data_IF_070320022190
#
_entry.id   IF_070320022190
#
_cell.length_a   1.000
_cell.length_b   1.000
_cell.length_c   1.000
_cell.angle_alpha   90.00
_cell.angle_beta   90.00
_cell.angle_gamma   90.00
#
_symmetry.space_group_name_H-M   'P 1'
#
loop_
_entity.id
_entity.type
_entity.pdbx_description
1 polymer ?
#
# COMPACT_ATOMS: atom_id res chain seq x y z
N UNK A 1 -10.03 1.16 -13.64
CA UNK A 1 -8.41 1.10 -13.71
C UNK A 1 -7.86 0.97 -12.54
N UNK A 2 -7.31 -0.10 -13.06
CA UNK A 2 -6.88 -1.09 -11.96
C UNK A 2 -5.95 -0.49 -10.49
N UNK A 3 -6.42 -1.01 -9.39
CA UNK A 3 -5.69 -0.93 -8.04
C UNK A 3 -4.33 -1.60 -8.30
N UNK A 4 -4.31 -2.05 -8.69
CA UNK A 4 -3.11 -3.12 -8.85
C UNK A 4 -2.69 -3.13 -10.51
N UNK A 5 -1.24 -2.74 -10.55
CA UNK A 5 -0.42 -2.64 -11.86
C UNK A 5 0.71 -3.48 -11.92
N UNK A 6 1.10 -4.41 -12.55
CA UNK A 6 1.72 -5.57 -12.35
C UNK A 6 2.82 -4.73 -13.71
N UNK A 7 4.32 -4.95 -13.48
CA UNK A 7 5.11 -4.30 -13.71
C UNK A 7 6.41 -5.45 -13.94
N UNK A 8 7.69 -5.27 -14.89
CA UNK A 8 8.41 -6.51 -15.04
C UNK A 8 9.41 -6.92 -13.87
N UNK A 9 9.20 -5.73 -12.94
CA UNK A 9 10.45 -5.51 -12.17
C UNK A 9 9.51 -5.08 -10.19
N UNK A 10 7.98 -5.13 -10.58
CA UNK A 10 7.83 -5.30 -9.50
C UNK A 10 5.77 -4.90 -9.46
N UNK A 11 5.32 -4.49 -8.60
CA UNK A 11 3.40 -4.36 -8.50
C UNK A 11 3.60 -2.37 -8.41
N UNK A 12 2.74 -2.09 -8.49
CA UNK A 12 2.60 -0.86 -7.94
C UNK A 12 0.72 -1.05 -7.80
N UNK A 13 0.69 -0.60 -6.53
CA UNK A 13 -0.06 -0.27 -5.94
C UNK A 13 -0.80 0.92 -5.75
N UNK A 14 -2.25 1.27 -6.04
CA UNK A 14 -2.89 2.66 -5.58
C UNK A 14 -3.63 2.16 -4.45
N UNK A 15 -3.47 3.07 -3.28
CA UNK A 15 -3.93 3.19 -1.86
C UNK A 15 -4.35 3.99 -1.63
N UNK A 16 -5.51 3.73 -0.92
CA UNK A 16 -6.25 4.99 -0.04
C UNK A 16 -6.01 4.64 1.12
N UNK A 17 -5.77 5.78 2.29
CA UNK A 17 -5.09 5.37 3.08
C UNK A 17 -6.14 6.34 4.16
N UNK A 18 -6.80 5.42 5.12
CA UNK A 18 -7.99 5.86 5.89
C UNK A 18 -6.85 6.25 7.46
N UNK A 19 -6.41 7.28 7.91
CA UNK A 19 -5.65 7.10 9.12
C UNK A 19 -6.57 7.32 10.15
N UNK A 20 -6.02 7.60 11.74
CA UNK A 20 -6.99 7.15 13.03
C UNK A 20 -7.79 5.90 12.81
N UNK A 21 -7.54 4.77 12.39
CA UNK A 21 -7.81 3.43 12.42
C UNK A 21 -8.06 2.97 14.13
N UNK A 22 -8.79 2.11 14.27
CA UNK A 22 -8.73 1.26 15.10
C UNK A 22 -7.50 0.32 15.39
N UNK A 23 -6.92 -0.19 14.40
CA UNK A 23 -6.00 -1.12 13.56
C UNK A 23 -5.13 -1.17 12.34
N UNK A 24 -4.24 -1.41 12.11
CA UNK A 24 -3.84 -1.39 10.96
C UNK A 24 -3.90 -2.70 10.25
N UNK A 25 -4.89 -2.13 9.05
CA UNK A 25 -5.74 -3.36 8.23
C UNK A 25 -5.53 -3.01 6.44
N UNK A 26 -5.12 -4.07 6.11
CA UNK A 26 -5.89 -3.71 5.01
C UNK A 26 -7.84 -3.87 4.59
N UNK A 27 -7.95 -2.70 4.37
CA UNK A 27 -9.75 -3.21 4.42
C UNK A 27 -10.75 -3.64 3.11
N UNK A 28 -9.61 -3.56 1.94
CA UNK A 28 -10.11 -4.14 0.68
C UNK A 28 -10.05 -3.16 -0.37
N UNK A 29 -10.68 -3.94 -1.70
CA UNK A 29 -10.61 -2.74 -2.75
C UNK A 29 -12.12 -1.59 -2.38
N UNK A 30 -11.50 -0.79 -2.20
CA UNK A 30 -12.48 0.94 -2.53
C UNK A 30 -12.19 1.30 -3.93
N UNK A 31 -13.27 0.71 -4.67
CA UNK A 31 -13.79 1.54 -6.45
C UNK A 31 -12.23 0.57 -7.11
N UNK A 32 -11.56 1.71 -7.43
CA UNK A 32 -10.00 1.41 -8.44
C UNK A 32 -9.14 1.20 -7.70
N UNK A 33 -9.10 1.60 -5.92
CA UNK A 33 -8.03 1.68 -5.40
C UNK A 33 -8.65 0.72 -4.38
N UNK A 34 -6.97 0.57 -3.36
CA UNK A 34 -6.85 -0.84 -2.06
C UNK A 34 -7.00 0.44 -1.20
N UNK A 35 -7.90 -0.05 -0.14
CA UNK A 35 -8.66 0.82 0.96
C UNK A 35 -7.42 0.22 2.21
N UNK A 36 -6.70 0.97 2.80
CA UNK A 36 -5.78 0.52 3.75
C UNK A 36 -5.73 1.53 4.91
N UNK A 37 -6.21 0.97 6.33
CA UNK A 37 -6.79 1.67 7.67
C UNK A 37 -4.82 1.59 8.32
N UNK A 38 -4.79 3.07 8.80
CA UNK A 38 -4.15 2.58 9.69
C UNK A 38 -4.17 3.68 10.89
N UNK A 39 -3.17 2.84 11.88
CA UNK A 39 -3.70 3.63 12.77
C UNK A 39 -2.73 4.89 13.37
N UNK A 40 -1.94 5.11 12.27
CA UNK A 40 -0.84 6.52 11.90
C UNK A 40 -1.73 7.76 12.45
N UNK A 41 -1.04 8.64 12.47
CA UNK A 41 -2.43 9.96 12.27
C UNK A 41 -0.93 10.50 10.71
N UNK A 42 -2.32 11.49 10.50
CA UNK A 42 -2.05 11.97 8.84
C UNK A 42 -1.19 13.21 9.26
N UNK A 43 0.10 13.25 10.11
CA UNK A 43 1.17 13.76 10.05
C UNK A 43 2.03 13.56 8.90
N UNK A 44 2.93 14.14 8.36
CA UNK A 44 3.65 13.71 7.15
C UNK A 44 4.83 13.14 8.12
N UNK A 45 5.45 11.81 7.05
CA UNK A 45 6.61 11.41 7.18
C UNK A 45 5.77 10.12 8.18
N UNK A 46 5.15 10.22 9.09
CA UNK A 46 4.69 9.57 10.27
C UNK A 46 3.72 8.32 9.37
N UNK A 47 2.77 8.62 8.52
CA UNK A 47 1.83 7.72 8.18
C UNK A 47 2.70 6.93 7.12
N UNK A 48 3.18 7.76 6.24
CA UNK A 48 4.23 6.91 5.11
C UNK A 48 5.42 6.08 6.16
N UNK A 49 5.85 6.15 7.07
CA UNK A 49 7.27 5.32 7.43
C UNK A 49 6.20 3.98 8.20
N UNK A 50 4.53 4.21 8.54
CA UNK A 50 4.19 3.68 8.88
C UNK A 50 3.52 2.71 7.88
N UNK A 51 3.25 3.19 6.67
CA UNK A 51 2.59 2.40 5.78
C UNK A 51 3.65 1.44 5.07
N UNK A 52 5.15 2.09 4.90
CA UNK A 52 5.90 1.26 4.26
C UNK A 52 6.43 0.30 5.37
N UNK A 53 6.69 0.72 6.49
CA UNK A 53 6.85 -1.11 7.15
C UNK A 53 5.43 -1.73 7.57
N UNK A 54 3.91 -1.32 7.40
CA UNK A 54 3.35 -2.22 7.01
C UNK A 54 3.35 -2.77 5.91
N UNK A 55 3.01 -2.80 4.81
CA UNK A 55 3.12 -3.24 3.33
C UNK A 55 4.67 -4.23 2.91
N UNK A 56 6.01 -3.59 3.91
CA UNK A 56 6.65 -4.57 4.06
C UNK A 56 6.57 -5.98 4.46
N UNK A 57 6.47 -5.60 5.71
CA UNK A 57 6.14 -6.98 6.54
C UNK A 57 4.71 -7.75 5.16
N UNK A 58 3.55 -7.28 5.22
CA UNK A 58 2.77 -7.81 4.46
C UNK A 58 2.99 -8.50 3.36
N UNK A 59 3.68 -8.16 2.59
CA UNK A 59 4.66 -8.14 1.23
C UNK A 59 5.81 -9.40 1.36
N UNK A 60 6.56 -9.54 2.47
CA UNK A 60 7.77 -9.98 2.86
C UNK A 60 8.39 -9.45 2.07
N UNK A 61 9.12 -8.00 1.85
CA UNK A 61 10.04 -7.51 1.28
C UNK A 61 10.56 -6.25 2.27
N UNK A 62 11.94 -5.75 1.75
CA UNK A 62 12.11 -4.83 2.24
C UNK A 62 11.94 -3.87 2.64
N UNK A 63 11.89 -2.43 3.16
CA UNK A 63 10.97 -1.36 3.41
C UNK A 63 11.71 -0.64 1.78
N UNK A 64 13.44 -0.86 1.71
CA UNK A 64 13.91 -0.17 0.18
C UNK A 64 13.35 -0.68 -0.94
N UNK A 65 12.70 -1.80 -0.84
CA UNK A 65 11.96 -1.98 -1.66
C UNK A 65 10.25 -1.52 -1.92
N UNK A 66 10.12 -0.78 -1.06
CA UNK A 66 8.94 0.12 -1.06
C UNK A 66 9.15 1.20 -1.37
N UNK A 67 8.63 1.56 -2.55
CA UNK A 67 9.04 3.21 -3.16
C UNK A 67 7.26 4.26 -3.32
N UNK A 68 7.53 4.84 -2.55
CA UNK A 68 6.40 5.81 -2.32
C UNK A 68 6.56 6.34 -3.90
N UNK A 69 5.76 6.62 -4.85
CA UNK A 69 5.88 6.96 -6.27
C UNK A 69 4.84 8.49 -6.24
N UNK A 70 3.92 8.21 -5.52
CA UNK A 70 3.19 9.71 -5.56
C UNK A 70 1.77 9.45 -4.18
N UNK A 71 1.81 10.67 -3.84
CA UNK A 71 0.57 10.97 -2.53
C UNK A 71 1.52 11.16 -1.25
N UNK A 72 2.38 11.71 -1.39
CA UNK A 72 3.32 11.75 -0.31
C UNK A 72 2.17 12.84 1.53
N UNK A 73 1.33 14.15 0.22
CA UNK A 73 0.52 14.85 0.95
C UNK A 73 -1.09 14.71 0.85
N UNK A 74 -1.15 13.40 0.77
CA UNK A 74 -2.46 12.82 0.44
C UNK A 74 -3.00 11.63 0.90
N UNK A 75 -4.16 11.33 0.85
CA UNK A 75 -4.74 9.67 1.07
C UNK A 75 -4.91 8.96 0.50
N UNK A 76 -4.67 9.43 -1.21
CA UNK A 76 -4.51 8.67 -2.61
C UNK A 76 -3.16 8.86 -1.95
N UNK A 77 -2.32 7.14 -2.49
CA UNK A 77 -0.75 6.79 -2.22
C UNK A 77 -0.43 6.34 -3.52
N UNK A 78 0.52 5.88 -4.77
CA UNK A 78 0.88 5.14 -5.34
C UNK A 78 2.02 4.15 -4.52
N UNK A 79 1.86 3.05 -4.69
CA UNK A 79 3.54 2.95 -3.96
C UNK A 79 3.98 1.47 -4.68
N UNK A 80 5.15 1.54 -5.48
CA UNK A 80 5.50 0.46 -6.12
C UNK A 80 6.41 -0.44 -5.35
N UNK A 81 6.35 -1.88 -5.07
CA UNK A 81 7.07 -3.26 -4.77
C UNK A 81 7.70 -3.65 -5.54
N UNK A 82 8.67 -3.71 -5.38
CA UNK A 82 9.53 -3.98 -6.32
C UNK A 82 9.84 -5.98 -5.53
N UNK A 83 10.32 -6.95 -6.47
CA UNK A 83 10.12 -8.29 -5.78
C UNK A 83 9.23 -8.37 -5.16
N UNK A 84 7.60 -8.62 -4.39
CA UNK A 84 7.39 -9.25 -3.83
C UNK A 84 6.92 -10.66 -3.54
N UNK A 85 7.53 -10.90 -2.85
CA UNK A 85 7.79 -12.39 -1.73
C UNK A 85 6.08 -12.80 -1.66
N UNK A 86 5.57 -12.09 -0.59
CA UNK A 86 3.93 -12.86 -0.55
C UNK A 86 3.23 -11.72 -1.41
N UNK A 87 2.19 -12.27 -1.75
CA UNK A 87 1.20 -11.59 -2.02
C UNK A 87 -0.31 -11.60 -1.21
N UNK A 88 -0.95 -10.57 -0.68
CA UNK A 88 -1.92 -10.93 0.10
C UNK A 88 -2.92 -11.14 -1.03
N UNK A 89 -4.03 -11.95 -0.33
CA UNK A 89 -5.45 -12.56 -1.16
C UNK A 89 -5.99 -11.48 -1.20
N UNK A 90 -5.84 -10.32 -1.02
CA UNK A 90 -6.90 -9.31 -0.98
C UNK A 90 -6.30 -8.28 -2.64
N UNK A 91 -5.14 -8.52 -2.56
CA UNK A 91 -4.08 -8.06 -3.84
C UNK A 91 -4.02 -9.00 -5.15
N UNK A 92 -3.95 -10.43 -4.49
CA UNK A 92 -3.92 -11.25 -5.53
C UNK A 92 -5.62 -11.37 -6.90
N UNK A 93 -6.53 -11.10 -5.96
CA UNK A 93 -7.91 -10.53 -6.57
C UNK A 93 -8.35 -9.93 -7.15
N UNK A 94 -7.21 -8.42 -7.19
CA UNK A 94 -7.49 -7.81 -8.18
C UNK A 94 -6.07 -7.66 -9.16
N UNK A 95 -5.62 -8.58 -9.57
CA UNK A 95 -4.84 -9.02 -10.19
C UNK A 95 -5.32 -10.14 -11.88
N UNK A 96 -6.16 -10.37 -11.17
CA UNK A 96 -7.14 -11.37 -11.99
C UNK A 96 -8.37 -11.09 -13.21
#
# INVERSE_FOLDING_TARGET
MSAVEACADGLVLRLYIQPKASRDSIVGLHGDELKVAITAPPVDGQANAHLIKFLAKQFRVAKSQVLLEKGELGRHKQIKIINPQQIPTQVAALTE
#
